data_IF_746164654659
#
_entry.id   IF_746164654659
#
_cell.length_a   1.000
_cell.length_b   1.000
_cell.length_c   1.000
_cell.angle_alpha   90.00
_cell.angle_beta   90.00
_cell.angle_gamma   90.00
#
_symmetry.space_group_name_H-M   'P 1'
#
loop_
_entity.id
_entity.type
_entity.pdbx_description
1 polymer ?
#
# COMPACT_ATOMS: atom_id res chain seq x y z
N UNK A 1 36.65 -29.81 13.85
CA UNK A 1 36.68 -30.80 12.91
C UNK A 1 36.64 -30.01 11.95
N UNK A 2 37.09 -29.73 10.75
CA UNK A 2 37.64 -28.66 9.83
C UNK A 2 37.09 -29.37 8.45
N UNK A 3 36.33 -29.42 7.72
CA UNK A 3 35.73 -29.09 5.80
C UNK A 3 36.01 -28.52 5.16
N UNK A 4 36.93 -27.88 4.79
CA UNK A 4 36.76 -26.74 3.66
C UNK A 4 36.63 -26.97 1.90
N UNK A 5 36.55 -26.32 0.80
CA UNK A 5 36.74 -26.25 -0.43
C UNK A 5 35.30 -26.78 -0.98
N UNK A 6 34.95 -26.21 -1.99
CA UNK A 6 35.74 -26.02 -3.46
C UNK A 6 35.36 -24.10 -4.04
N UNK A 7 36.41 -23.52 -4.54
CA UNK A 7 36.48 -22.32 -5.22
C UNK A 7 36.76 -23.01 -6.85
N UNK A 8 35.75 -22.48 -7.78
CA UNK A 8 35.86 -22.56 -9.04
C UNK A 8 36.11 -21.31 -9.31
N UNK A 9 37.57 -20.84 -9.45
CA UNK A 9 38.00 -19.99 -10.80
C UNK A 9 38.62 -20.53 -11.90
N UNK A 10 38.57 -20.09 -12.96
CA UNK A 10 38.86 -20.07 -14.08
C UNK A 10 37.74 -19.72 -15.23
N UNK A 11 37.89 -19.52 -16.33
CA UNK A 11 39.10 -18.68 -16.90
C UNK A 11 38.41 -17.38 -18.19
N UNK A 12 39.76 -16.37 -17.98
CA UNK A 12 39.23 -15.15 -18.72
C UNK A 12 39.58 -15.33 -20.34
N UNK A 13 38.58 -15.09 -21.02
CA UNK A 13 39.42 -15.10 -22.41
C UNK A 13 38.80 -13.68 -23.09
N UNK A 14 39.87 -12.55 -22.68
CA UNK A 14 40.01 -11.30 -23.56
C UNK A 14 40.16 -11.46 -24.66
N UNK A 15 39.64 -10.83 -26.00
CA UNK A 15 39.89 -10.22 -27.18
C UNK A 15 38.62 -9.77 -27.93
N UNK A 16 38.55 -8.17 -27.43
CA UNK A 16 38.42 -7.48 -28.34
C UNK A 16 37.47 -7.52 -29.56
N UNK A 17 36.18 -6.62 -29.33
CA UNK A 17 35.71 -6.18 -30.31
C UNK A 17 34.56 -5.01 -29.65
N UNK A 18 35.69 -3.59 -29.45
CA UNK A 18 35.23 -2.66 -28.76
C UNK A 18 34.29 -1.54 -29.96
N UNK A 19 33.16 -1.68 -30.26
CA UNK A 19 32.31 -0.30 -30.40
C UNK A 19 30.60 -0.46 -30.13
N UNK A 20 30.55 0.79 -29.53
CA UNK A 20 28.88 1.06 -29.60
C UNK A 20 28.45 1.46 -28.10
N UNK A 21 28.68 2.04 -27.30
CA UNK A 21 27.95 3.19 -26.49
C UNK A 21 27.08 3.11 -27.03
N UNK A 22 25.83 2.79 -25.66
CA UNK A 22 24.57 2.64 -25.44
C UNK A 22 24.07 3.91 -24.47
N UNK A 23 24.78 4.87 -24.53
CA UNK A 23 25.04 6.08 -23.80
C UNK A 23 24.64 7.67 -24.48
N UNK A 24 23.16 7.46 -25.34
CA UNK A 24 22.76 8.89 -25.34
C UNK A 24 21.57 8.38 -25.45
N UNK A 25 20.42 9.98 -24.89
CA UNK A 25 19.23 9.88 -24.66
C UNK A 25 18.10 9.63 -26.14
N UNK A 26 16.85 9.18 -26.17
CA UNK A 26 16.11 10.32 -25.06
C UNK A 26 14.75 9.28 -24.97
N UNK A 27 13.71 9.88 -24.10
CA UNK A 27 12.20 10.53 -23.76
C UNK A 27 11.56 9.52 -24.84
N UNK A 28 10.43 9.34 -23.82
CA UNK A 28 8.87 8.41 -24.30
C UNK A 28 8.74 6.79 -24.08
N UNK A 29 7.67 6.44 -23.30
CA UNK A 29 6.60 6.34 -23.25
C UNK A 29 6.71 5.38 -21.95
N UNK A 30 5.63 5.47 -21.01
CA UNK A 30 5.10 5.01 -19.75
C UNK A 30 4.50 3.38 -20.57
N UNK A 31 4.05 2.80 -19.53
CA UNK A 31 4.33 1.08 -19.57
C UNK A 31 2.64 0.80 -19.56
N UNK A 32 2.46 -0.65 -20.55
CA UNK A 32 0.68 -1.52 -20.71
C UNK A 32 1.45 -2.36 -20.40
N UNK A 33 0.20 -3.29 -19.75
CA UNK A 33 0.63 -4.48 -18.86
C UNK A 33 0.64 -5.99 -19.68
N UNK A 34 1.32 -6.93 -19.48
CA UNK A 34 1.09 -8.31 -19.95
C UNK A 34 0.05 -8.81 -19.24
N UNK A 35 -1.53 -9.25 -20.29
CA UNK A 35 -2.01 -10.20 -20.06
C UNK A 35 -1.31 -11.41 -20.00
N UNK A 36 -1.15 -12.04 -19.37
CA UNK A 36 -0.68 -13.57 -19.19
C UNK A 36 -2.61 -14.13 -19.82
N UNK A 37 -2.52 -15.03 -20.64
CA UNK A 37 -3.52 -15.68 -21.39
C UNK A 37 -3.46 -17.16 -21.05
N UNK A 38 -4.32 -18.07 -20.40
CA UNK A 38 -4.51 -18.78 -20.13
C UNK A 38 -4.25 -20.21 -21.18
N UNK A 39 -3.11 -21.11 -21.07
CA UNK A 39 -3.03 -22.38 -21.94
C UNK A 39 -4.48 -23.05 -22.12
N UNK A 40 -5.12 -23.20 -23.62
CA UNK A 40 -6.00 -24.45 -24.03
C UNK A 40 -5.24 -24.82 -25.40
N UNK A 41 -4.84 -26.33 -25.32
CA UNK A 41 -3.76 -26.57 -26.46
C UNK A 41 -5.38 -27.21 -27.26
N UNK A 42 -4.27 -27.69 -28.77
CA UNK A 42 -4.97 -28.39 -29.73
C UNK A 42 -5.84 -27.91 -31.05
N UNK A 43 -5.42 -27.51 -32.16
CA UNK A 43 -5.34 -27.57 -33.42
C UNK A 43 -4.03 -27.65 -33.86
N UNK A 44 -3.95 -28.53 -34.81
CA UNK A 44 -2.83 -29.62 -35.37
C UNK A 44 -2.17 -28.52 -36.47
N UNK A 45 -0.79 -27.77 -36.63
CA UNK A 45 -0.18 -27.41 -37.51
C UNK A 45 0.40 -28.33 -38.73
N UNK A 46 -0.41 -28.49 -39.67
CA UNK A 46 0.25 -28.81 -41.06
C UNK A 46 1.04 -27.82 -41.79
N UNK A 47 2.27 -28.14 -41.99
CA UNK A 47 3.39 -27.22 -42.50
C UNK A 47 2.98 -27.82 -44.12
N UNK A 48 2.84 -26.71 -45.29
CA UNK A 48 3.51 -26.52 -45.65
C UNK A 48 4.18 -24.91 -46.52
N UNK A 49 5.60 -25.29 -46.90
CA UNK A 49 6.29 -24.06 -47.00
C UNK A 49 6.06 -24.01 -49.04
N UNK A 50 6.10 -22.59 -49.10
CA UNK A 50 6.82 -22.12 -50.42
C UNK A 50 6.58 -20.62 -50.41
N UNK A 51 7.98 -20.01 -50.73
CA UNK A 51 8.28 -18.81 -51.78
C UNK A 51 7.94 -17.07 -51.19
N UNK A 52 8.92 -16.81 -51.70
CA UNK A 52 9.61 -15.02 -51.36
C UNK A 52 8.74 -14.77 -52.64
N UNK A 53 7.90 -13.61 -52.14
CA UNK A 53 7.84 -12.70 -53.16
C UNK A 53 6.20 -11.50 -52.94
N UNK A 54 6.26 -10.12 -52.28
CA UNK A 54 5.10 -9.45 -52.42
C UNK A 54 5.21 -8.91 -51.15
N UNK A 55 5.31 -7.81 -51.10
CA UNK A 55 4.53 -7.10 -49.99
C UNK A 55 3.35 -6.67 -49.99
N UNK A 56 2.34 -7.41 -49.63
CA UNK A 56 0.83 -7.05 -50.09
C UNK A 56 -0.09 -7.48 -48.50
N UNK A 57 -0.74 -6.59 -48.32
CA UNK A 57 -0.89 -6.77 -46.74
C UNK A 57 -1.62 -8.06 -46.28
N UNK A 58 -0.69 -8.65 -45.39
CA UNK A 58 -1.86 -9.56 -44.24
C UNK A 58 -2.30 -8.81 -43.28
N UNK A 59 -3.54 -7.75 -43.58
CA UNK A 59 -3.98 -7.95 -42.27
C UNK A 59 -4.98 -9.34 -41.62
N UNK A 60 -4.62 -9.80 -40.68
CA UNK A 60 -5.35 -10.83 -40.03
C UNK A 60 -6.89 -10.92 -40.39
N UNK A 61 -7.30 -11.74 -41.14
CA UNK A 61 -8.45 -11.85 -42.05
C UNK A 61 -9.39 -11.99 -40.47
N UNK A 62 -9.15 -12.81 -39.33
CA UNK A 62 -9.82 -12.49 -37.91
C UNK A 62 -10.01 -11.56 -37.73
N UNK A 63 -8.75 -10.36 -37.52
CA UNK A 63 -8.81 -9.43 -37.16
C UNK A 63 -9.79 -8.30 -37.55
N UNK A 64 -9.22 -8.39 -39.01
CA UNK A 64 -10.29 -7.51 -40.07
C UNK A 64 -11.76 -8.30 -39.48
N UNK A 65 -12.16 -9.30 -39.72
CA UNK A 65 -13.74 -9.35 -39.31
C UNK A 65 -14.24 -9.30 -37.55
N UNK A 66 -13.20 -9.35 -37.07
CA UNK A 66 -13.79 -8.64 -35.80
C UNK A 66 -13.51 -7.44 -35.51
N UNK A 67 -13.00 -6.13 -36.20
CA UNK A 67 -13.26 -5.11 -36.43
C UNK A 67 -14.33 -4.87 -37.06
N UNK A 68 -14.67 -5.21 -38.53
CA UNK A 68 -15.51 -5.03 -38.95
C UNK A 68 -17.27 -5.24 -38.16
N UNK A 69 -17.04 -6.59 -37.52
CA UNK A 69 -18.62 -7.11 -36.41
C UNK A 69 -18.56 -6.11 -35.57
N UNK A 70 -17.75 -5.34 -35.03
CA UNK A 70 -17.73 -4.08 -33.79
C UNK A 70 -18.25 -2.83 -34.74
N UNK A 71 -18.18 -2.54 -35.35
CA UNK A 71 -18.87 -1.27 -36.15
C UNK A 71 -20.07 -0.79 -36.17
N UNK A 72 -21.25 -2.13 -36.39
CA UNK A 72 -22.44 -1.93 -35.97
C UNK A 72 -22.67 -2.08 -34.75
N UNK A 73 -22.05 -2.57 -33.91
CA UNK A 73 -22.30 -2.57 -31.93
C UNK A 73 -21.38 -0.68 -31.74
N UNK A 74 -20.73 -0.47 -31.98
CA UNK A 74 -20.36 1.05 -32.12
C UNK A 74 -21.07 1.96 -32.06
N UNK A 75 -21.60 1.90 -33.52
CA UNK A 75 -22.93 2.89 -33.87
C UNK A 75 -24.22 2.55 -33.18
N UNK A 76 -24.53 1.70 -33.10
CA UNK A 76 -25.68 1.51 -31.68
C UNK A 76 -25.05 2.12 -30.18
N UNK A 77 -23.66 2.02 -29.99
CA UNK A 77 -23.68 2.56 -28.67
C UNK A 77 -23.38 4.25 -28.95
N UNK A 78 -23.11 4.59 -30.18
CA UNK A 78 -23.23 6.38 -30.25
C UNK A 78 -24.38 6.71 -30.40
N UNK A 79 -25.12 5.76 -31.34
CA UNK A 79 -27.00 6.30 -31.49
C UNK A 79 -27.68 6.13 -30.12
N UNK A 80 -27.26 5.12 -29.50
CA UNK A 80 -27.88 4.85 -27.73
C UNK A 80 -27.47 6.71 -27.21
N UNK A 81 -26.34 6.54 -27.30
CA UNK A 81 -25.97 8.26 -26.36
C UNK A 81 -26.71 9.26 -26.44
N UNK A 82 -27.12 9.91 -27.91
CA UNK A 82 -28.08 10.51 -28.62
C UNK A 82 -29.18 10.68 -27.65
N UNK A 83 -29.83 9.20 -27.31
CA UNK A 83 -31.31 9.54 -26.39
C UNK A 83 -31.25 9.20 -25.26
N UNK A 84 -30.03 9.78 -24.37
CA UNK A 84 -29.50 9.36 -23.00
C UNK A 84 -30.52 10.67 -22.40
N UNK A 85 -31.81 10.02 -21.54
CA UNK A 85 -32.68 10.50 -20.98
C UNK A 85 -32.98 10.03 -19.75
N UNK A 86 -31.69 10.21 -18.83
CA UNK A 86 -31.03 10.27 -18.00
C UNK A 86 -31.02 11.36 -17.72
N UNK A 87 -32.62 11.81 -16.99
CA UNK A 87 -33.08 12.88 -16.12
C UNK A 87 -32.48 12.22 -14.24
N UNK A 88 -31.65 13.11 -14.09
CA UNK A 88 -31.07 12.49 -12.94
C UNK A 88 -32.43 13.17 -12.10
N UNK A 89 -33.43 12.56 -11.90
CA UNK A 89 -34.37 13.09 -10.64
C UNK A 89 -34.11 12.30 -9.69
N UNK A 90 -33.34 13.02 -9.10
CA UNK A 90 -33.41 12.19 -7.36
C UNK A 90 -34.69 12.72 -6.54
N UNK A 91 -35.67 12.24 -6.54
CA UNK A 91 -36.56 11.90 -5.27
C UNK A 91 -35.97 12.70 -4.17
N UNK A 92 -35.46 13.96 -3.28
CA UNK A 92 -35.24 14.16 -1.99
C UNK A 92 -36.50 14.03 -1.44
N UNK A 93 -37.03 12.97 -0.38
CA UNK A 93 -37.72 12.54 0.54
C UNK A 93 -36.68 12.89 1.68
N UNK A 94 -37.46 14.59 2.23
CA UNK A 94 -37.11 14.92 3.31
C UNK A 94 -37.46 14.77 4.17
N UNK A 95 -36.24 13.68 5.45
CA UNK A 95 -37.02 13.27 6.82
C UNK A 95 -36.46 14.50 7.73
N UNK A 96 -37.31 14.61 8.27
CA UNK A 96 -37.17 15.62 9.46
C UNK A 96 -36.13 15.01 10.88
N UNK A 97 -35.02 16.36 10.81
CA UNK A 97 -34.06 15.52 11.76
C UNK A 97 -35.06 15.44 12.94
N UNK A 98 -34.15 14.52 14.11
CA UNK A 98 -35.33 13.98 15.52
C UNK A 98 -34.55 15.15 16.70
N UNK A 99 -35.24 15.83 17.22
CA UNK A 99 -34.62 17.02 18.03
C UNK A 99 -34.57 16.56 19.02
N UNK A 100 -33.59 16.65 19.38
CA UNK A 100 -32.00 16.12 20.67
C UNK A 100 -32.60 16.51 21.99
N UNK A 101 -33.68 16.30 22.60
CA UNK A 101 -34.60 15.98 23.65
C UNK A 101 -34.47 14.72 24.34
N UNK A 102 -33.45 14.74 25.03
CA UNK A 102 -34.29 13.75 26.05
C UNK A 102 -32.78 12.57 26.46
N UNK A 103 -31.34 13.39 26.92
CA UNK A 103 -30.26 12.92 27.03
C UNK A 103 -30.74 13.07 28.83
N UNK A 104 -31.27 12.96 29.36
CA UNK A 104 -31.99 12.78 30.42
C UNK A 104 -33.10 11.98 31.57
N UNK A 105 -32.67 10.50 31.36
CA UNK A 105 -33.06 10.06 32.90
C UNK A 105 -32.85 8.47 32.92
N UNK A 106 -32.40 7.30 34.06
CA UNK A 106 -31.62 6.63 34.21
C UNK A 106 -33.02 5.50 34.13
N UNK A 107 -32.70 4.28 33.57
CA UNK A 107 -32.57 2.99 34.62
C UNK A 107 -34.06 2.54 33.64
N UNK A 108 -34.11 1.41 33.34
CA UNK A 108 -34.98 0.32 32.92
C UNK A 108 -35.22 -0.67 32.08
N UNK A 109 -34.50 -2.03 32.92
CA UNK A 109 -34.58 -2.86 32.44
C UNK A 109 -35.95 -3.39 31.63
N UNK A 110 -35.71 -4.18 30.63
CA UNK A 110 -37.11 -5.69 30.41
C UNK A 110 -38.22 -5.39 28.81
N UNK A 111 -37.55 -6.03 28.12
CA UNK A 111 -38.55 -7.10 27.77
C UNK A 111 -39.29 -6.93 26.33
N UNK A 112 -39.77 -7.49 25.41
CA UNK A 112 -40.59 -7.61 24.19
C UNK A 112 -42.06 -7.16 24.35
N UNK A 113 -42.27 -7.80 23.28
CA UNK A 113 -43.58 -7.80 22.89
C UNK A 113 -44.06 -6.06 22.10
N UNK A 114 -44.38 -5.74 20.82
CA UNK A 114 -45.65 -6.76 19.94
C UNK A 114 -46.17 -6.28 18.89
N UNK A 115 -46.12 -6.96 17.66
CA UNK A 115 -46.79 -6.55 16.51
C UNK A 115 -48.44 -5.68 17.06
N UNK A 116 -48.84 -4.73 16.46
CA UNK A 116 -49.90 -4.35 16.73
C UNK A 116 -50.87 -4.56 15.24
N UNK A 117 -51.88 -5.52 15.02
CA UNK A 117 -53.38 -5.74 14.65
C UNK A 117 -54.22 -5.05 15.10
N UNK A 118 -55.37 -4.26 13.84
CA UNK A 118 -56.38 -4.01 14.27
C UNK A 118 -56.96 -2.38 14.36
N UNK A 119 -57.83 -2.02 13.46
CA UNK A 119 -59.12 -1.48 13.23
C UNK A 119 -59.63 -0.76 12.34
N UNK A 120 -60.32 -1.23 11.73
CA UNK A 120 -61.82 -1.07 11.35
C UNK A 120 -62.23 -0.09 11.78
N UNK A 121 -62.89 0.98 11.10
CA UNK A 121 -64.00 2.62 10.62
C UNK A 121 -65.17 1.76 9.74
N UNK A 122 -66.15 1.67 10.52
CA UNK A 122 -67.54 2.23 10.31
C UNK A 122 -67.81 2.89 9.29
N UNK A 123 -69.02 2.42 8.86
CA UNK A 123 -70.20 3.45 7.62
C UNK A 123 -71.51 2.37 7.86
N UNK A 124 -72.46 2.80 7.91
CA UNK A 124 -73.50 4.15 8.41
C UNK A 124 -74.51 3.57 8.38
N UNK A 125 -75.64 4.27 8.99
CA UNK A 125 -76.87 3.50 9.57
C UNK A 125 -77.76 3.78 8.43
N UNK A 126 -79.35 2.97 8.02
CA UNK A 126 -80.36 3.59 8.08
C UNK A 126 -81.53 2.87 8.54
N UNK A 127 -82.21 3.55 9.76
CA UNK A 127 -83.10 2.97 10.43
C UNK A 127 -84.43 2.60 8.77
N UNK A 128 -84.99 1.85 9.06
CA UNK A 128 -86.93 1.75 9.42
C UNK A 128 -87.14 0.42 9.50
N UNK A 129 -87.98 0.29 10.90
CA UNK A 129 -88.80 -0.68 11.71
C UNK A 129 -90.50 -0.17 10.80
N UNK A 130 -90.91 -1.51 11.14
CA UNK A 130 -92.08 -1.37 11.45
C UNK A 130 -92.66 -2.86 11.51
N UNK A 131 -92.82 -2.95 12.87
CA UNK A 131 -93.58 -4.09 13.27
C UNK A 131 -95.05 -4.58 12.57
N UNK A 132 -95.45 -5.39 11.97
CA UNK A 132 -96.88 -6.17 12.02
C UNK A 132 -96.83 -7.42 12.34
N UNK A 133 -97.11 -8.16 13.25
CA UNK A 133 -97.34 -9.60 13.34
C UNK A 133 -99.02 -10.04 13.38
N UNK A 134 -99.20 -10.80 12.50
CA UNK A 134 -100.59 -11.85 12.88
C UNK A 134 -101.25 -12.38 11.32
N UNK A 135 -101.05 -13.17 10.99
CA UNK A 135 -102.49 -14.23 11.16
C UNK A 135 -102.04 -15.02 10.25
N UNK A 136 -101.66 -16.52 10.05
CA UNK A 136 -101.86 -17.25 8.91
C UNK A 136 -103.44 -18.16 8.70
N UNK A 137 -104.24 -17.86 7.76
CA UNK A 137 -105.38 -18.83 7.43
C UNK A 137 -105.52 -18.21 5.93
N UNK A 138 -105.60 -18.78 4.94
CA UNK A 138 -106.42 -19.36 3.75
C UNK A 138 -105.95 -20.16 2.77
N UNK A 139 -106.26 -21.63 2.71
CA UNK A 139 -106.54 -22.36 2.07
C UNK A 139 -107.51 -21.65 0.28
N UNK A 140 -106.89 -21.73 -0.48
CA UNK A 140 -107.43 -21.59 -1.66
C UNK A 140 -106.94 -22.13 -3.01
N UNK A 141 -107.03 -23.46 -3.20
CA UNK A 141 -106.58 -24.76 -3.75
C UNK A 141 -107.41 -23.32 -5.14
N UNK A 142 -106.75 -23.75 -6.37
CA UNK A 142 -106.76 -23.09 -7.69
C UNK A 142 -106.14 -22.40 -8.60
N UNK A 143 -104.79 -22.82 -8.86
CA UNK A 143 -104.15 -22.98 -10.27
C UNK A 143 -103.12 -23.96 -10.03
N UNK A 144 -103.97 -25.41 -10.85
CA UNK A 144 -102.94 -26.32 -11.45
C UNK A 144 -103.21 -26.66 -12.57
N UNK A 145 -103.33 -25.71 -13.38
CA UNK A 145 -103.31 -25.72 -14.88
C UNK A 145 -102.05 -24.70 -15.75
N UNK A 146 -101.01 -24.51 -15.27
CA UNK A 146 -99.84 -24.35 -15.22
C UNK A 146 -98.99 -24.69 -14.71
N UNK A 147 -98.89 -25.98 -14.57
CA UNK A 147 -97.46 -26.97 -13.36
C UNK A 147 -96.89 -27.18 -14.55
N UNK A 148 -97.70 -27.30 -16.11
CA UNK A 148 -96.84 -28.52 -17.10
C UNK A 148 -95.66 -27.22 -17.78
N UNK A 149 -96.11 -26.27 -18.11
CA UNK A 149 -94.88 -25.22 -18.29
C UNK A 149 -93.90 -24.15 -17.58
N UNK A 150 -94.38 -24.52 -16.18
CA UNK A 150 -93.67 -23.69 -15.20
C UNK A 150 -92.72 -24.65 -14.89
N UNK A 151 -92.97 -26.25 -14.61
CA UNK A 151 -91.44 -27.44 -14.61
C UNK A 151 -91.35 -27.42 -15.75
N UNK A 152 -91.36 -27.08 -16.76
CA UNK A 152 -90.43 -27.35 -18.18
C UNK A 152 -89.43 -25.97 -18.13
N UNK A 153 -90.03 -24.57 -17.71
CA UNK A 153 -89.04 -23.64 -17.16
C UNK A 153 -88.02 -23.86 -15.94
N UNK A 154 -88.84 -24.31 -15.10
CA UNK A 154 -87.91 -24.21 -14.00
C UNK A 154 -86.49 -25.73 -14.23
N UNK A 155 -87.04 -26.65 -15.04
CA UNK A 155 -86.35 -27.67 -15.66
C UNK A 155 -84.79 -27.34 -16.57
N UNK A 156 -85.34 -26.20 -17.46
CA UNK A 156 -84.48 -25.63 -18.26
C UNK A 156 -83.63 -24.50 -17.06
N UNK A 157 -84.12 -23.95 -15.91
CA UNK A 157 -82.89 -23.16 -15.27
C UNK A 157 -82.29 -24.30 -14.23
N UNK A 158 -82.50 -25.09 -14.00
CA UNK A 158 -82.17 -26.36 -13.30
C UNK A 158 -80.96 -26.88 -14.69
N UNK A 159 -81.14 -26.68 -15.53
CA UNK A 159 -80.27 -27.40 -16.59
C UNK A 159 -79.08 -26.23 -16.41
N UNK A 160 -79.54 -25.16 -17.17
CA UNK A 160 -78.26 -23.88 -16.97
C UNK A 160 -77.97 -24.00 -15.39
N UNK A 161 -78.29 -23.42 -14.61
CA UNK A 161 -77.32 -23.88 -12.72
C UNK A 161 -76.52 -25.32 -12.96
N UNK A 162 -76.88 -26.64 -13.08
CA UNK A 162 -75.73 -27.35 -13.47
C UNK A 162 -74.64 -26.93 -14.36
N UNK A 163 -75.48 -26.50 -15.73
CA UNK A 163 -73.87 -26.37 -16.81
C UNK A 163 -73.28 -25.13 -16.08
N UNK A 164 -73.35 -23.79 -15.35
CA UNK A 164 -72.49 -23.10 -14.37
C UNK A 164 -72.16 -23.77 -13.35
N UNK A 165 -72.13 -24.39 -12.78
CA UNK A 165 -71.52 -25.62 -12.00
C UNK A 165 -70.89 -26.52 -12.22
N UNK A 166 -70.71 -26.47 -13.09
CA UNK A 166 -69.76 -28.24 -14.25
C UNK A 166 -68.98 -27.01 -14.66
N UNK A 167 -68.78 -25.67 -15.30
CA UNK A 167 -68.10 -24.44 -15.35
C UNK A 167 -67.36 -23.74 -14.38
N UNK A 168 -67.97 -23.91 -13.18
CA UNK A 168 -67.00 -23.33 -12.10
C UNK A 168 -66.40 -24.55 -11.85
N UNK A 169 -66.83 -25.61 -11.64
CA UNK A 169 -66.03 -26.67 -11.43
C UNK A 169 -64.64 -26.72 -12.19
N UNK A 170 -64.86 -26.88 -13.40
CA UNK A 170 -64.10 -26.80 -14.38
C UNK A 170 -62.57 -25.55 -13.99
N UNK A 171 -63.34 -24.19 -14.06
CA UNK A 171 -62.37 -23.44 -13.61
C UNK A 171 -61.69 -23.32 -12.40
N UNK A 172 -62.28 -23.96 -11.34
CA UNK A 172 -61.65 -24.55 -9.90
C UNK A 172 -60.46 -25.48 -10.02
N UNK A 173 -60.99 -26.40 -11.19
CA UNK A 173 -59.52 -27.35 -11.55
C UNK A 173 -58.74 -26.45 -11.93
N UNK A 174 -58.81 -25.65 -12.97
CA UNK A 174 -58.08 -25.15 -13.55
C UNK A 174 -57.01 -24.15 -12.54
N UNK A 175 -57.71 -23.20 -11.72
CA UNK A 175 -56.53 -22.36 -10.68
C UNK A 175 -55.78 -23.51 -9.84
N UNK A 176 -56.74 -24.92 -9.53
CA UNK A 176 -55.83 -25.57 -8.79
C UNK A 176 -54.26 -26.03 -9.45
N UNK A 177 -54.38 -26.16 -10.64
CA UNK A 177 -53.38 -26.33 -11.71
C UNK A 177 -52.63 -25.55 -11.94
N UNK A 178 -52.83 -24.24 -12.28
CA UNK A 178 -52.11 -22.66 -11.74
C UNK A 178 -51.62 -22.91 -10.35
N UNK A 179 -51.86 -22.88 -9.40
CA UNK A 179 -51.52 -22.78 -8.42
C UNK A 179 -50.53 -23.93 -8.12
N UNK A 180 -50.81 -25.39 -8.41
CA UNK A 180 -49.49 -26.13 -8.13
C UNK A 180 -48.32 -26.13 -9.11
N UNK A 181 -48.47 -25.44 -10.25
CA UNK A 181 -47.62 -24.61 -11.17
C UNK A 181 -46.88 -23.64 -10.41
N UNK A 182 -47.39 -22.23 -10.03
CA UNK A 182 -46.92 -21.45 -9.48
C UNK A 182 -46.25 -21.82 -8.30
N UNK A 183 -46.58 -23.18 -7.40
CA UNK A 183 -45.67 -23.41 -5.91
C UNK A 183 -44.13 -24.57 -6.89
N UNK A 184 -44.43 -24.42 -7.80
CA UNK A 184 -42.71 -25.30 -8.19
C UNK A 184 -42.21 -24.26 -8.93
N UNK A 185 -42.79 -23.34 -9.26
CA UNK A 185 -41.88 -22.18 -9.56
C UNK A 185 -41.83 -21.72 -9.08
N UNK A 186 -42.09 -21.54 -7.74
CA UNK A 186 -41.61 -21.26 -6.09
C UNK A 186 -40.36 -21.67 -5.62
N UNK A 187 -40.76 -23.04 -5.30
CA UNK A 187 -39.84 -24.00 -5.11
C UNK A 187 -38.37 -23.96 -6.38
N UNK A 188 -38.69 -23.44 -7.42
CA UNK A 188 -37.18 -23.62 -8.59
C UNK A 188 -36.68 -22.00 -7.99
N UNK A 189 -37.59 -21.00 -7.91
CA UNK A 189 -36.64 -19.73 -7.48
C UNK A 189 -36.26 -19.99 -6.20
N UNK A 190 -36.35 -20.52 -5.07
CA UNK A 190 -36.40 -20.33 -3.64
C UNK A 190 -34.45 -21.26 -3.73
N UNK A 191 -34.92 -22.48 -4.63
CA UNK A 191 -33.34 -22.89 -5.49
C UNK A 191 -32.37 -22.10 -5.68
N UNK A 192 -33.11 -21.04 -6.74
CA UNK A 192 -32.17 -20.25 -7.79
C UNK A 192 -31.31 -19.29 -6.41
N UNK A 193 -32.28 -19.17 -5.51
CA UNK A 193 -31.88 -17.81 -4.37
C UNK A 193 -30.81 -18.66 -3.15
N UNK A 194 -30.66 -19.96 -3.28
CA UNK A 194 -29.79 -20.26 -2.67
C UNK A 194 -28.63 -20.86 -3.16
N UNK A 195 -28.65 -20.91 -4.51
CA UNK A 195 -27.30 -20.68 -5.48
C UNK A 195 -26.59 -19.42 -5.48
N UNK A 196 -27.29 -18.01 -5.54
CA UNK A 196 -26.80 -16.71 -5.41
C UNK A 196 -26.13 -16.54 -4.24
N UNK A 197 -27.10 -16.80 -3.05
CA UNK A 197 -26.22 -16.56 -1.82
C UNK A 197 -25.09 -17.27 -1.76
N UNK A 198 -25.26 -18.55 -2.31
CA UNK A 198 -23.99 -18.76 -2.11
C UNK A 198 -22.73 -18.98 -2.96
N UNK A 199 -23.03 -18.41 -3.88
CA UNK A 199 -21.99 -17.37 -5.11
C UNK A 199 -21.69 -15.75 -4.35
N UNK A 200 -22.23 -15.73 -3.84
CA UNK A 200 -22.09 -14.48 -2.94
C UNK A 200 -21.35 -14.96 -2.00
N UNK A 201 -21.23 -15.13 -1.36
CA UNK A 201 -20.39 -15.45 -0.23
C UNK A 201 -18.72 -16.56 -0.65
N UNK A 202 -19.35 -16.95 -1.80
CA UNK A 202 -17.75 -17.43 -2.31
C UNK A 202 -17.54 -16.12 -2.78
N UNK A 203 -17.77 -15.25 -3.62
CA UNK A 203 -17.46 -13.74 -4.30
C UNK A 203 -16.47 -13.48 -3.04
N UNK A 204 -17.31 -13.09 -1.99
CA UNK A 204 -17.01 -12.26 -0.51
C UNK A 204 -15.70 -12.71 -0.15
N UNK A 205 -15.62 -14.24 -0.26
CA UNK A 205 -14.30 -15.06 0.09
C UNK A 205 -13.31 -14.74 -1.09
N UNK A 206 -13.12 -14.64 -1.64
CA UNK A 206 -12.13 -14.34 -2.95
C UNK A 206 -11.69 -13.08 -3.39
N UNK A 207 -12.73 -12.06 -2.48
CA UNK A 207 -12.85 -10.94 -2.38
C UNK A 207 -11.11 -10.20 -1.25
N UNK A 208 -11.83 -11.26 0.10
CA UNK A 208 -11.18 -11.35 1.17
C UNK A 208 -9.63 -11.66 0.62
N UNK A 209 -9.52 -13.01 0.02
CA UNK A 209 -8.08 -13.60 -0.52
C UNK A 209 -7.37 -12.16 -1.26
N UNK A 210 -8.07 -11.85 -1.90
CA UNK A 210 -7.55 -10.64 -3.26
C UNK A 210 -6.96 -9.74 -1.95
N UNK A 211 -7.59 -8.71 -0.63
CA UNK A 211 -7.48 -8.25 0.16
C UNK A 211 -6.08 -8.52 0.42
N UNK A 212 -6.14 -9.69 1.12
CA UNK A 212 -4.95 -10.41 1.90
C UNK A 212 -3.49 -10.36 1.10
N UNK A 213 -3.62 -11.05 -0.17
CA UNK A 213 -2.57 -10.93 -1.14
C UNK A 213 -2.28 -9.43 -1.18
N UNK A 214 -2.80 -8.47 -1.64
CA UNK A 214 -2.82 -6.92 -1.68
C UNK A 214 -1.76 -6.55 -0.74
N UNK A 215 -2.53 -7.12 0.68
CA UNK A 215 -1.86 -6.58 1.90
C UNK A 215 -0.63 -6.96 1.69
N UNK A 216 -0.06 -8.23 1.81
CA UNK A 216 1.21 -9.40 1.60
C UNK A 216 2.07 -8.53 0.88
N UNK A 217 1.49 -8.36 -1.13
CA UNK A 217 2.54 -7.36 -1.71
C UNK A 217 2.40 -6.38 -1.51
N UNK A 218 1.82 -5.55 -0.70
CA UNK A 218 2.37 -4.00 -0.23
C UNK A 218 4.05 -4.19 0.65
N UNK A 219 3.51 -4.49 2.12
CA UNK A 219 4.75 -5.76 2.99
C UNK A 219 5.82 -5.99 1.86
N UNK A 220 5.64 -6.70 1.39
CA UNK A 220 7.07 -7.16 0.69
C UNK A 220 7.47 -6.13 -0.37
N UNK A 221 6.78 -5.03 -0.72
CA UNK A 221 7.61 -3.89 -1.51
C UNK A 221 7.88 -2.42 -0.98
N UNK A 222 7.51 -2.72 0.58
CA UNK A 222 7.84 -1.71 1.70
C UNK A 222 9.50 -2.38 2.24
N UNK A 223 9.58 -3.83 2.43
CA UNK A 223 10.75 -4.46 2.79
C UNK A 223 11.45 -4.23 1.51
N UNK A 224 11.15 -4.74 0.56
CA UNK A 224 12.39 -4.38 -1.03
C UNK A 224 12.71 -3.17 -0.99
N UNK A 225 12.25 -1.69 -0.47
CA UNK A 225 12.26 0.00 -0.69
C UNK A 225 13.40 -0.22 0.68
N UNK A 226 12.80 -0.74 2.29
CA UNK A 226 13.74 -1.04 2.92
C UNK A 226 15.75 -1.23 2.75
N UNK A 227 15.17 -2.74 2.43
CA UNK A 227 16.65 -3.70 1.58
C UNK A 227 17.44 -2.20 0.46
N UNK A 228 16.66 -1.65 -0.11
CA UNK A 228 17.29 -1.19 -1.04
C UNK A 228 17.99 0.31 -0.36
N UNK A 229 17.45 0.77 0.52
CA UNK A 229 17.96 1.80 1.03
C UNK A 229 19.35 1.43 2.05
N UNK A 230 19.21 -0.07 2.67
CA UNK A 230 20.23 -0.03 3.19
C UNK A 230 21.21 -0.22 2.13
N UNK A 231 21.25 -0.91 1.04
CA UNK A 231 22.17 -1.45 0.25
C UNK A 231 22.60 0.05 -0.31
N UNK A 232 22.35 1.05 -0.94
CA UNK A 232 22.22 2.01 -1.04
C UNK A 232 23.39 2.77 0.07
N UNK A 233 23.05 2.85 1.13
CA UNK A 233 23.84 3.21 2.25
C UNK A 233 25.23 2.64 2.67
N UNK A 234 25.34 1.42 2.23
CA UNK A 234 26.32 0.32 2.38
C UNK A 234 27.29 0.54 1.52
N UNK A 235 27.09 1.51 -0.02
CA UNK A 235 27.75 1.24 -0.99
C UNK A 235 28.38 2.70 -1.10
N UNK A 236 27.29 3.76 -0.52
CA UNK A 236 28.54 4.88 -0.04
C UNK A 236 28.92 5.29 0.93
N UNK A 237 28.61 3.85 2.20
CA UNK A 237 29.56 4.04 3.12
C UNK A 237 30.94 3.18 2.68
N UNK A 238 30.72 2.12 1.70
CA UNK A 238 32.12 1.80 1.02
C UNK A 238 32.69 2.10 0.41
N UNK A 239 32.19 3.41 -0.22
CA UNK A 239 32.83 4.23 -1.60
C UNK A 239 33.78 5.45 -0.88
N UNK A 240 33.05 5.86 -0.04
CA UNK A 240 33.71 7.11 1.35
C UNK A 240 34.72 6.34 2.15
N UNK A 241 34.59 5.11 2.50
CA UNK A 241 35.89 3.98 3.32
C UNK A 241 36.97 4.26 1.94
N UNK A 242 37.04 3.59 0.88
CA UNK A 242 38.08 3.28 0.18
C UNK A 242 38.47 4.47 -0.22
N UNK A 243 37.73 5.59 -0.47
CA UNK A 243 38.60 6.93 -0.87
C UNK A 243 39.52 7.23 0.39
N UNK A 244 39.07 7.42 2.04
CA UNK A 244 39.77 7.65 3.24
C UNK A 244 40.85 6.54 2.98
N UNK A 245 41.05 5.35 2.39
CA UNK A 245 42.54 4.50 2.70
C UNK A 245 43.27 4.63 1.26
N UNK A 246 42.70 5.49 0.57
CA UNK A 246 43.45 5.86 -1.06
C UNK A 246 43.80 6.99 -0.79
N UNK A 247 43.56 8.53 0.47
CA UNK A 247 44.07 9.19 1.24
C UNK A 247 45.07 8.74 1.80
N UNK A 248 45.55 7.56 2.74
CA UNK A 248 45.78 7.16 4.25
C UNK A 248 47.04 6.68 3.33
N UNK A 249 47.21 6.08 1.99
CA UNK A 249 48.10 4.91 1.34
C UNK A 249 48.91 6.16 0.67
N UNK A 250 48.15 7.48 0.18
CA UNK A 250 49.00 8.15 -0.50
C UNK A 250 49.95 9.22 0.52
N UNK A 251 49.47 9.55 1.43
CA UNK A 251 50.11 9.78 2.83
C UNK A 251 51.08 9.02 3.58
N UNK A 252 51.27 7.84 3.38
CA UNK A 252 52.44 7.23 3.87
C UNK A 252 53.22 6.95 2.98
N UNK A 253 52.83 6.61 1.65
CA UNK A 253 54.29 7.00 0.56
C UNK A 253 55.25 8.10 0.76
N UNK A 254 54.05 9.45 0.88
CA UNK A 254 54.82 10.57 0.86
C UNK A 254 55.99 10.60 2.50
N UNK A 255 55.09 10.17 3.20
CA UNK A 255 56.15 9.69 4.43
C UNK A 255 57.16 8.78 4.34
N UNK A 256 56.96 8.00 3.58
CA UNK A 256 58.37 7.19 3.10
C UNK A 256 59.62 7.43 2.16
N UNK A 257 58.91 8.27 1.48
CA UNK A 257 59.56 9.50 0.31
C UNK A 257 60.63 10.42 1.25
N UNK A 258 59.87 11.07 2.74
CA UNK A 258 60.32 11.93 3.49
C UNK A 258 61.58 11.34 4.74
N UNK A 259 60.88 10.07 4.98
CA UNK A 259 61.71 9.05 5.92
C UNK A 259 63.43 8.95 5.04
N UNK A 260 63.24 8.34 3.48
CA UNK A 260 63.90 8.02 2.74
C UNK A 260 64.98 9.12 2.75
N UNK A 261 64.34 10.27 2.13
CA UNK A 261 65.53 11.61 2.15
C UNK A 261 65.72 12.14 3.69
N UNK A 262 65.41 11.86 4.65
CA UNK A 262 65.85 12.26 6.04
C UNK A 262 66.91 11.46 6.40
N UNK A 263 66.92 9.77 5.93
CA UNK A 263 68.01 8.88 6.16
C UNK A 263 69.01 8.86 4.82
N UNK A 264 69.05 9.43 3.72
CA UNK A 264 70.13 9.72 2.85
C UNK A 264 70.73 11.20 3.35
N UNK A 265 70.15 12.22 4.19
CA UNK A 265 70.74 12.93 4.90
C UNK A 265 71.53 12.79 5.89
N UNK A 266 71.48 11.98 6.92
CA UNK A 266 72.10 11.37 7.95
C UNK A 266 73.37 10.27 7.40
N UNK A 267 72.69 9.75 6.34
CA UNK A 267 73.81 8.90 5.91
C UNK A 267 75.20 9.87 5.19
N UNK A 268 75.14 11.01 4.30
CA UNK A 268 75.47 11.80 3.65
C UNK A 268 76.53 12.30 5.32
N UNK A 269 75.64 12.73 6.17
CA UNK A 269 76.35 13.27 7.63
C UNK A 269 77.81 12.20 8.07
N UNK A 270 76.98 10.77 8.28
CA UNK A 270 78.05 10.04 9.10
C UNK A 270 79.21 10.14 7.78
N UNK A 271 79.39 9.89 6.84
CA UNK A 271 80.32 9.31 5.84
C UNK A 271 81.35 10.73 5.84
N UNK A 272 81.02 12.13 6.32
CA UNK A 272 82.00 13.35 6.06
C UNK A 272 82.41 13.32 7.45
N UNK A 273 82.64 12.51 8.59
CA UNK A 273 82.99 12.88 9.80
C UNK A 273 84.39 11.69 10.22
N UNK A 274 84.67 10.67 8.67
CA UNK A 274 85.36 10.00 9.17
C UNK A 274 86.96 9.61 8.25
N UNK A 275 87.31 10.87 7.72
CA UNK A 275 88.36 10.99 7.41
C UNK A 275 89.52 12.28 7.62
N UNK A 276 90.63 12.48 8.28
CA UNK A 276 91.49 12.62 8.84
C UNK A 276 91.44 14.36 8.52
N UNK A 277 92.09 14.83 10.14
CA UNK A 277 92.53 16.77 10.64
C UNK A 277 91.60 16.73 11.72
N UNK A 278 92.64 16.96 12.88
CA UNK A 278 93.09 17.73 14.35
C UNK A 278 92.62 18.51 13.73
N UNK A 279 91.55 19.55 14.42
CA UNK A 279 91.84 20.77 15.18
C UNK A 279 90.19 20.34 16.07
N UNK A 280 90.74 21.04 17.11
CA UNK A 280 89.79 20.91 18.71
C UNK A 280 89.00 22.42 17.68
N UNK A 281 87.92 22.42 16.81
CA UNK A 281 86.99 23.07 16.74
C UNK A 281 85.80 22.75 18.43
N UNK A 282 85.73 22.94 19.16
CA UNK A 282 84.63 23.49 20.21
C UNK A 282 83.76 24.48 19.66
N UNK A 283 82.64 23.35 18.90
CA UNK A 283 81.38 23.86 18.58
C UNK A 283 80.42 23.67 19.60
N UNK A 284 80.55 24.47 20.60
CA UNK A 284 79.44 24.64 21.78
C UNK A 284 78.36 25.19 20.96
N UNK A 285 77.70 24.30 20.74
CA UNK A 285 75.91 23.94 20.45
C UNK A 285 75.49 24.89 21.59
N UNK A 286 75.44 25.95 21.60
CA UNK A 286 74.20 26.94 22.36
C UNK A 286 73.26 26.47 22.39
N UNK A 287 72.78 24.71 22.87
CA UNK A 287 71.68 24.78 23.38
C UNK A 287 71.27 25.71 24.55
N UNK A 288 70.29 26.13 24.61
CA UNK A 288 69.57 27.14 25.49
C UNK A 288 69.42 26.26 26.50
N UNK A 289 70.25 26.74 27.57
CA UNK A 289 69.88 26.31 28.53
C UNK A 289 69.00 25.88 29.56
N UNK A 290 68.86 24.59 29.72
CA UNK A 290 67.96 24.10 30.76
C UNK A 290 66.68 24.61 30.17
N UNK A 291 66.21 23.21 29.41
CA UNK A 291 64.76 22.62 29.55
C UNK A 291 64.12 22.33 31.10
N UNK A 292 63.51 23.81 31.56
CA UNK A 292 63.42 22.73 33.24
C UNK A 292 62.98 21.18 33.20
N UNK A 293 63.66 21.19 33.82
CA UNK A 293 63.24 19.51 34.31
C UNK A 293 62.04 19.59 35.21
N UNK A 294 60.76 18.62 34.48
CA UNK A 294 59.25 18.36 33.71
C UNK A 294 59.65 17.03 35.03
N UNK A 295 60.42 16.63 35.36
CA UNK A 295 60.51 15.05 35.71
C UNK A 295 60.03 15.10 37.37
N UNK A 296 59.98 16.34 37.70
CA UNK A 296 59.71 16.40 39.34
C UNK A 296 58.29 17.20 39.82
N UNK A 297 57.04 17.26 38.35
CA UNK A 297 55.95 17.15 38.69
C UNK A 297 55.01 16.13 39.00
N UNK A 298 54.16 16.37 40.45
CA UNK A 298 53.84 15.31 41.01
C UNK A 298 52.51 14.57 40.02
N UNK A 299 51.68 13.57 39.90
CA UNK A 299 50.77 13.01 39.72
C UNK A 299 49.93 13.91 39.40
N UNK A 300 49.16 14.35 40.33
CA UNK A 300 48.31 15.80 40.37
C UNK A 300 48.79 16.75 39.77
N UNK A 301 49.38 17.36 39.68
CA UNK A 301 49.67 18.75 38.77
C UNK A 301 50.23 18.34 37.97
N UNK A 302 50.53 17.06 37.03
CA UNK A 302 50.60 16.45 35.89
C UNK A 302 49.50 16.49 35.55
N UNK A 303 48.02 16.48 35.65
CA UNK A 303 46.80 16.26 35.96
C UNK A 303 46.46 17.52 35.93
N UNK A 304 46.60 18.42 36.89
CA UNK A 304 46.17 20.32 36.99
C UNK A 304 46.80 20.73 35.21
N UNK A 305 48.11 20.51 34.85
CA UNK A 305 48.58 21.35 33.82
C UNK A 305 48.00 20.82 32.17
N UNK A 306 47.27 19.06 32.26
CA UNK A 306 46.74 18.77 31.25
C UNK A 306 45.03 19.07 31.24
N UNK A 307 44.46 19.80 32.37
CA UNK A 307 43.18 20.06 32.41
C UNK A 307 43.33 21.62 32.44
N UNK A 308 44.11 22.55 32.69
CA UNK A 308 44.63 23.41 32.24
C UNK A 308 44.85 23.80 30.36
N UNK A 309 45.30 22.82 29.86
CA UNK A 309 45.94 22.19 28.73
C UNK A 309 44.16 22.39 27.92
N UNK A 310 43.44 21.53 28.00
CA UNK A 310 42.27 21.27 27.86
C UNK A 310 41.38 22.87 27.84
N UNK A 311 41.69 23.45 29.12
CA UNK A 311 40.63 24.80 29.22
C UNK A 311 41.18 25.37 27.96
N UNK A 312 42.73 25.64 28.02
CA UNK A 312 43.31 26.53 26.95
C UNK A 312 42.44 26.24 25.40
N UNK A 313 42.92 25.13 25.42
CA UNK A 313 42.39 24.70 23.90
C UNK A 313 40.44 25.10 23.64
N UNK A 314 40.23 24.27 25.03
CA UNK A 314 38.98 25.13 24.55
C UNK A 314 38.24 26.58 24.58
N UNK A 315 38.69 27.14 25.69
CA UNK A 315 38.67 28.51 25.56
C UNK A 315 38.98 29.46 24.27
N UNK A 316 40.18 28.81 23.03
CA UNK A 316 40.62 29.40 22.43
C UNK A 316 39.63 29.10 21.18
N UNK A 317 38.58 28.10 20.85
CA UNK A 317 37.79 27.17 20.37
C UNK A 317 36.36 28.46 20.78
N UNK A 318 35.90 28.50 21.87
CA UNK A 318 34.99 29.43 22.18
C UNK A 318 35.34 30.97 21.22
N UNK A 319 36.84 31.45 21.40
CA UNK A 319 37.16 33.19 20.92
C UNK A 319 37.11 32.75 19.78
N UNK A 320 37.31 31.40 18.77
CA UNK A 320 37.46 31.62 17.61
C UNK A 320 35.97 31.77 17.07
N UNK A 321 34.75 31.14 17.88
CA UNK A 321 33.81 30.69 17.19
C UNK A 321 32.44 32.18 17.93
N UNK A 322 33.07 33.06 18.73
CA UNK A 322 32.07 33.93 19.22
C UNK A 322 32.91 35.44 19.11
N UNK A 323 33.96 35.52 19.19
CA UNK A 323 34.83 36.77 18.63
C UNK A 323 34.68 37.81 19.28
N UNK A 324 34.00 37.35 20.30
CA UNK A 324 33.44 38.49 21.96
C UNK A 324 35.09 38.75 22.74
N UNK A 325 34.72 39.90 23.19
CA UNK A 325 35.96 40.30 24.00
C UNK A 325 36.32 39.64 25.47
N UNK A 326 34.65 38.56 25.83
CA UNK A 326 35.13 38.34 26.73
C UNK A 326 35.56 36.47 26.89
N UNK A 327 35.50 36.52 25.99
CA UNK A 327 35.75 34.98 25.03
C UNK A 327 37.58 35.34 24.80
N UNK A 328 37.82 35.99 23.88
CA UNK A 328 39.23 36.84 23.89
C UNK A 328 39.63 36.54 25.59
N UNK A 329 39.64 37.13 25.91
CA UNK A 329 40.15 37.48 27.52
C UNK A 329 40.23 36.12 28.23
N UNK A 330 39.03 35.10 28.39
CA UNK A 330 39.23 33.84 28.65
C UNK A 330 40.28 32.98 27.89
N UNK A 331 40.68 33.19 26.87
CA UNK A 331 41.72 32.70 26.12
C UNK A 331 43.14 32.95 26.88
N UNK A 332 43.05 34.26 27.14
CA UNK A 332 44.47 35.04 27.49
C UNK A 332 44.87 34.46 28.92
N UNK A 333 43.92 34.49 29.79
CA UNK A 333 43.73 33.75 31.25
C UNK A 333 44.31 32.63 31.44
N UNK A 334 43.48 31.62 30.14
CA UNK A 334 43.69 30.24 30.32
C UNK A 334 45.12 30.06 29.61
N UNK A 335 46.16 30.81 28.74
CA UNK A 335 47.19 30.72 28.32
C UNK A 335 47.99 31.10 29.29
N UNK A 336 47.67 32.00 30.25
CA UNK A 336 48.14 32.65 31.75
C UNK A 336 48.84 31.63 33.00
N UNK A 337 47.71 30.41 33.03
CA UNK A 337 47.54 29.50 33.89
C UNK A 337 48.25 28.27 32.99
N UNK A 338 48.70 28.58 31.88
CA UNK A 338 48.84 27.66 31.15
C UNK A 338 51.03 27.87 31.14
N UNK A 339 50.82 29.05 30.97
CA UNK A 339 52.57 29.34 31.56
C UNK A 339 52.95 29.47 32.87
N UNK A 340 52.13 29.80 33.86
CA UNK A 340 52.11 29.41 35.10
C UNK A 340 52.89 27.89 35.25
N UNK A 341 52.83 26.76 34.77
CA UNK A 341 53.45 25.40 34.68
C UNK A 341 54.75 25.44 33.86
N UNK A 342 54.93 26.18 33.48
CA UNK A 342 55.99 25.77 32.59
C UNK A 342 57.47 26.86 33.00
N UNK A 343 56.43 28.36 33.63
CA UNK A 343 57.42 29.28 34.08
C UNK A 343 57.93 29.70 35.98
N UNK A 344 57.95 28.16 35.99
CA UNK A 344 57.64 28.32 38.02
C UNK A 344 59.40 28.36 38.20
N UNK A 345 59.34 29.41 39.12
CA UNK A 345 60.57 29.98 39.60
C UNK A 345 60.57 29.10 40.91
N UNK A 346 61.29 27.95 41.18
CA UNK A 346 61.55 28.11 42.40
C UNK A 346 62.00 28.65 43.36
N UNK A 347 61.59 29.17 43.91
CA UNK A 347 61.79 30.24 45.23
C UNK A 347 62.36 29.07 45.86
N UNK A 348 63.81 29.84 46.04
CA UNK A 348 64.85 28.12 47.09
C UNK A 348 64.71 29.22 48.46
N UNK A 349 63.49 28.40 49.37
CA UNK A 349 63.36 29.20 50.53
C UNK A 349 64.34 28.47 51.42
N UNK A 350 65.34 29.13 51.84
CA UNK A 350 66.28 29.39 52.67
C UNK A 350 66.39 29.78 53.98
N UNK A 351 65.66 28.51 54.86
CA UNK A 351 65.59 28.82 56.75
C UNK A 351 65.81 27.47 56.69
#
# INVERSE_FOLDING_TARGET
MFEPQHFVDLQDNDAFADNKSWLSGDHNSSPTPLLSRSSLSNASISTSATTAGGANGNVDRELYNNLVEMVPLVQSLIDRKASSSFSKRGSMIYTKTPSRESLHRKKGRNIGHSVPTKNKKDHGGKDQGLDVDNNPDNDAFAVLSSSSLVSERDNEELTTLREQLEDLQKKLLEKDELLKSAEMSNDQMNSVYAKLDALNLRSAEKDSMIKSIHSQLSDAKIKLADKQAALEKMQWEVMTSNSKIEELEEELMSSQGDVSSFMLLLEGLTKNDCNEGTEDYNLSLHLPESCPYIDDMDDMEMQKMEEASQAYVAAVAAAKARQDEESIAAAATARSCLQSFVFRTKVSDVY
#
